data_IF_544335959757
#
_entry.id   IF_544335959757
#
_cell.length_a   1.000
_cell.length_b   1.000
_cell.length_c   1.000
_cell.angle_alpha   90.00
_cell.angle_beta   90.00
_cell.angle_gamma   90.00
#
_symmetry.space_group_name_H-M   'P 1'
#
loop_
_entity.id
_entity.type
_entity.pdbx_description
1 polymer ?
#
# COMPACT_ATOMS: atom_id res chain seq x y z
N UNK A 1 -28.34 1.20 11.14
CA UNK A 1 -27.63 2.34 10.16
C UNK A 1 -26.11 2.55 10.57
N UNK A 2 -25.30 2.34 9.26
CA UNK A 2 -24.18 3.04 9.55
C UNK A 2 -23.70 3.88 10.17
N UNK A 3 -23.03 4.02 11.14
CA UNK A 3 -22.34 5.54 11.95
C UNK A 3 -21.44 6.33 10.32
N UNK A 4 -21.77 7.41 10.87
CA UNK A 4 -20.99 8.42 9.64
C UNK A 4 -19.34 8.38 9.92
N UNK A 5 -18.76 8.19 11.07
CA UNK A 5 -17.72 7.73 11.40
C UNK A 5 -17.13 6.39 10.82
N UNK A 6 -17.83 5.36 10.59
CA UNK A 6 -17.86 4.17 10.59
C UNK A 6 -17.70 4.15 8.77
N UNK A 7 -18.77 4.69 8.27
CA UNK A 7 -18.51 5.39 6.33
C UNK A 7 -17.09 6.14 6.11
N UNK A 8 -17.03 6.85 7.21
CA UNK A 8 -15.18 7.57 6.91
C UNK A 8 -14.24 6.59 7.00
N UNK A 9 -14.04 6.21 8.13
CA UNK A 9 -13.18 4.90 8.42
C UNK A 9 -12.86 4.02 7.10
N UNK A 10 -13.86 3.00 6.43
CA UNK A 10 -14.13 2.92 5.51
C UNK A 10 -14.02 3.70 3.81
N UNK A 11 -14.02 4.80 3.71
CA UNK A 11 -13.94 5.28 2.76
C UNK A 11 -12.00 5.55 2.56
N UNK A 12 -11.24 6.29 4.10
CA UNK A 12 -10.02 6.16 4.23
C UNK A 12 -9.46 4.96 3.54
N UNK A 13 -9.86 3.44 4.33
CA UNK A 13 -9.50 2.24 3.78
C UNK A 13 -9.42 2.40 2.40
N UNK A 14 -10.81 1.94 1.77
CA UNK A 14 -10.71 2.44 0.40
C UNK A 14 -9.17 3.10 -0.76
N UNK A 15 -9.17 4.37 -0.13
CA UNK A 15 -8.07 5.40 -0.36
C UNK A 15 -6.76 4.45 -0.39
N UNK A 16 -6.72 4.47 0.55
CA UNK A 16 -5.28 3.72 1.24
C UNK A 16 -5.31 2.37 0.46
N UNK A 17 -6.31 2.00 0.07
CA UNK A 17 -5.87 0.26 -0.72
C UNK A 17 -5.82 1.19 -2.09
N UNK A 18 -6.29 2.39 -2.65
CA UNK A 18 -5.96 2.83 -3.95
C UNK A 18 -4.36 3.31 -4.16
N UNK A 19 -4.19 3.96 -2.83
CA UNK A 19 -2.31 4.24 -2.91
C UNK A 19 -1.32 3.72 -2.83
N UNK A 20 -1.78 2.59 -2.15
CA UNK A 20 -0.77 0.62 -1.83
C UNK A 20 -0.90 0.51 -3.55
N UNK A 21 -2.18 0.55 -4.07
CA UNK A 21 -1.70 -0.15 -5.61
C UNK A 21 -1.18 0.27 -6.43
N UNK A 22 -1.08 1.69 -6.61
CA UNK A 22 -0.41 2.72 -7.23
C UNK A 22 1.68 2.80 -6.78
N UNK A 23 1.64 2.42 -5.71
CA UNK A 23 2.93 2.51 -4.97
C UNK A 23 3.44 0.67 -5.88
N UNK A 24 2.62 -0.16 -5.93
CA UNK A 24 3.20 -1.33 -6.39
C UNK A 24 3.11 -1.58 -7.92
N UNK A 25 2.10 -0.67 -8.46
CA UNK A 25 2.46 -0.49 -10.12
C UNK A 25 3.89 0.44 -9.93
N UNK A 26 4.26 1.65 -9.22
CA UNK A 26 5.32 1.72 -9.61
C UNK A 26 6.74 1.09 -9.32
N UNK A 27 6.23 0.24 -8.32
CA UNK A 27 7.78 -0.65 -7.91
C UNK A 27 7.67 -2.12 -9.33
N UNK A 28 6.59 -2.22 -10.08
CA UNK A 28 6.55 -3.11 -10.77
C UNK A 28 7.63 -2.33 -12.55
N UNK A 29 7.47 -1.15 -12.29
CA UNK A 29 8.17 -0.22 -13.42
C UNK A 29 9.30 -0.10 -13.22
N UNK A 30 9.77 0.05 -11.93
CA UNK A 30 11.07 0.10 -11.47
C UNK A 30 11.56 -1.31 -12.06
N UNK A 31 10.88 -2.46 -11.59
CA UNK A 31 11.71 -3.80 -11.97
C UNK A 31 12.23 -4.32 -13.43
N UNK A 32 10.67 -4.11 -14.42
CA UNK A 32 11.07 -3.96 -15.33
C UNK A 32 12.43 -2.83 -16.24
N UNK A 33 12.46 -1.80 -16.16
CA UNK A 33 13.20 -1.10 -16.18
C UNK A 33 14.91 -1.59 -15.45
N UNK A 34 14.76 -2.13 -14.67
CA UNK A 34 15.79 -2.86 -13.76
C UNK A 34 16.53 -3.95 -15.00
N UNK A 35 15.52 -4.17 -15.18
CA UNK A 35 16.01 -6.03 -16.25
C UNK A 35 16.46 -5.38 -17.41
N UNK A 36 16.04 -4.19 -18.43
CA UNK A 36 16.57 -3.29 -19.16
C UNK A 36 17.97 -2.83 -18.94
N UNK A 37 18.04 -2.07 -18.20
CA UNK A 37 19.35 -1.99 -17.76
C UNK A 37 20.27 -3.19 -17.77
N UNK A 38 20.02 -4.08 -16.74
CA UNK A 38 21.03 -5.50 -16.57
C UNK A 38 20.88 -6.20 -18.03
N UNK A 39 20.83 -6.15 -19.46
CA UNK A 39 20.56 -6.74 -20.37
C UNK A 39 21.83 -5.54 -21.07
N UNK A 40 21.55 -4.12 -21.07
CA UNK A 40 22.22 -3.14 -21.70
C UNK A 40 23.68 -3.44 -21.39
N UNK A 41 23.95 -3.44 -20.11
CA UNK A 41 24.97 -3.74 -19.08
C UNK A 41 25.83 -5.21 -19.69
N UNK A 42 25.42 -5.78 -19.60
CA UNK A 42 25.77 -7.36 -20.26
C UNK A 42 26.08 -7.48 -21.42
N UNK A 43 25.11 -6.89 -22.71
CA UNK A 43 25.78 -6.23 -24.02
C UNK A 43 26.75 -5.58 -24.09
N UNK A 44 27.43 -4.14 -23.57
CA UNK A 44 28.29 -3.51 -22.71
C UNK A 44 29.48 -4.51 -22.36
N UNK A 45 29.72 -5.51 -21.59
CA UNK A 45 30.20 -6.16 -20.89
C UNK A 45 30.82 -7.46 -22.21
N UNK A 46 29.91 -7.61 -22.84
CA UNK A 46 30.19 -8.88 -23.73
C UNK A 46 31.01 -7.99 -25.37
N UNK A 47 30.98 -6.83 -24.87
CA UNK A 47 31.27 -6.01 -26.53
C UNK A 47 32.79 -5.34 -26.09
N UNK A 48 33.24 -5.18 -24.69
CA UNK A 48 34.49 -5.14 -24.66
C UNK A 48 35.42 -6.24 -24.04
N UNK A 49 34.71 -7.59 -24.03
CA UNK A 49 35.77 -8.97 -23.83
C UNK A 49 36.02 -9.64 -24.84
N UNK A 50 35.35 -8.37 -26.83
CA UNK A 50 35.52 -9.04 -28.07
C UNK A 50 36.98 -8.08 -28.29
N UNK A 51 37.45 -7.23 -27.33
CA UNK A 51 38.81 -6.78 -27.67
C UNK A 51 38.42 -5.41 -28.30
N UNK A 52 37.51 -4.17 -28.38
CA UNK A 52 36.75 -3.28 -29.31
C UNK A 52 37.95 -2.41 -29.93
N UNK A 53 37.86 -1.99 -30.95
CA UNK A 53 38.63 -0.68 -31.15
C UNK A 53 38.80 0.54 -30.42
N UNK A 54 39.73 1.41 -30.80
CA UNK A 54 39.52 3.26 -29.63
C UNK A 54 38.18 3.85 -30.24
N UNK A 55 37.53 4.07 -31.03
CA UNK A 55 36.51 4.18 -31.59
C UNK A 55 35.24 3.92 -30.52
N UNK A 56 35.23 2.49 -30.69
CA UNK A 56 34.49 1.87 -30.00
C UNK A 56 34.04 1.53 -29.05
N UNK A 57 35.35 1.78 -27.81
CA UNK A 57 36.11 2.10 -26.67
C UNK A 57 35.15 3.27 -26.24
N UNK A 58 35.35 4.41 -26.75
CA UNK A 58 34.52 5.98 -26.41
C UNK A 58 33.07 5.65 -26.54
N UNK A 59 33.21 4.73 -27.35
CA UNK A 59 31.36 4.75 -27.51
C UNK A 59 30.95 4.49 -26.23
N UNK A 60 31.27 3.10 -26.00
CA UNK A 60 31.24 1.96 -24.34
C UNK A 60 31.30 2.94 -23.25
N UNK A 61 32.44 3.70 -23.38
CA UNK A 61 32.51 4.69 -22.20
C UNK A 61 31.37 5.96 -22.39
N UNK A 62 30.62 6.30 -22.99
CA UNK A 62 29.77 7.02 -22.97
C UNK A 62 28.17 6.35 -22.54
N UNK A 63 28.20 5.46 -23.11
CA UNK A 63 27.47 4.57 -22.84
C UNK A 63 26.97 3.97 -21.16
N UNK A 64 28.31 3.98 -20.87
CA UNK A 64 28.35 3.17 -19.27
C UNK A 64 27.84 4.44 -18.24
N UNK A 65 28.46 6.05 -18.88
CA UNK A 65 28.16 7.07 -18.07
C UNK A 65 26.70 7.21 -18.25
N UNK A 66 25.99 7.45 -19.40
CA UNK A 66 24.72 7.52 -19.53
C UNK A 66 23.79 6.05 -18.18
N UNK A 67 24.03 4.94 -18.50
CA UNK A 67 23.82 3.90 -17.67
C UNK A 67 24.42 4.43 -16.20
N UNK A 68 25.48 4.83 -15.77
CA UNK A 68 25.37 5.19 -14.70
C UNK A 68 24.02 6.11 -13.82
N UNK A 69 24.45 7.25 -14.89
CA UNK A 69 23.62 8.36 -14.71
C UNK A 69 21.60 8.39 -14.40
N UNK A 70 21.66 6.80 -14.99
CA UNK A 70 20.37 6.01 -14.98
C UNK A 70 20.26 5.69 -13.55
N UNK A 71 21.20 4.56 -13.15
CA UNK A 71 20.74 3.92 -11.81
C UNK A 71 20.80 4.79 -10.65
N UNK A 72 21.38 6.30 -11.04
CA UNK A 72 21.83 7.51 -9.81
C UNK A 72 20.38 7.82 -9.75
N UNK A 73 19.81 8.12 -10.40
CA UNK A 73 18.28 8.50 -10.67
C UNK A 73 17.13 7.80 -10.31
N UNK A 74 17.30 6.30 -10.66
CA UNK A 74 16.67 5.04 -10.05
C UNK A 74 16.48 4.85 -8.42
N UNK A 75 17.46 5.30 -7.82
CA UNK A 75 18.27 5.06 -6.89
C UNK A 75 17.44 5.85 -6.10
N UNK A 76 17.53 7.32 -6.26
CA UNK A 76 16.76 8.30 -5.80
C UNK A 76 14.68 8.51 -6.07
N UNK A 77 14.88 7.74 -7.12
CA UNK A 77 13.10 7.56 -7.26
C UNK A 77 12.65 6.29 -6.23
N UNK A 78 13.30 5.00 -6.05
CA UNK A 78 13.40 3.81 -5.30
C UNK A 78 13.35 4.33 -4.08
N UNK A 79 14.18 5.73 -3.07
CA UNK A 79 14.30 6.01 -1.75
C UNK A 79 13.22 6.59 -1.34
N UNK A 80 12.57 7.07 -2.63
CA UNK A 80 10.83 7.83 -2.37
C UNK A 80 10.01 7.02 -2.51
N UNK A 81 9.53 5.89 -3.51
CA UNK A 81 8.65 5.03 -3.24
C UNK A 81 8.63 4.52 -2.30
N UNK A 82 10.19 4.13 -1.90
CA UNK A 82 9.89 3.01 -0.30
C UNK A 82 9.56 3.78 0.90
N UNK A 83 9.99 5.64 0.85
CA UNK A 83 9.31 6.42 2.22
C UNK A 83 7.89 6.56 1.98
N UNK A 84 7.49 6.24 0.61
CA UNK A 84 6.15 6.28 0.30
C UNK A 84 5.19 5.37 0.89
N UNK A 85 6.01 4.09 1.18
CA UNK A 85 5.43 2.55 1.15
C UNK A 85 5.36 2.35 2.73
N UNK A 86 6.76 2.61 3.55
CA UNK A 86 6.59 2.78 4.59
C UNK A 86 5.95 3.57 5.59
N UNK A 87 4.94 4.96 5.02
CA UNK A 87 4.25 5.77 5.57
C UNK A 87 2.76 5.07 4.98
N UNK A 88 2.60 4.39 4.00
CA UNK A 88 1.53 3.63 3.71
C UNK A 88 1.16 2.77 4.61
N UNK A 89 2.33 1.61 5.28
CA UNK A 89 2.41 1.12 6.08
C UNK A 89 1.61 0.99 7.41
N UNK A 90 2.51 2.48 8.13
CA UNK A 90 1.76 3.14 9.02
C UNK A 90 0.53 3.48 9.32
N UNK A 91 0.00 4.05 8.26
CA UNK A 91 -1.39 3.93 8.17
C UNK A 91 -2.28 2.94 8.04
N UNK A 92 -1.76 1.81 7.28
CA UNK A 92 -2.65 0.89 7.34
C UNK A 92 -2.61 0.37 8.93
N UNK A 93 -1.71 0.37 9.73
CA UNK A 93 -1.89 -0.07 11.03
C UNK A 93 -2.68 0.60 11.82
N UNK A 94 -2.55 2.27 11.82
CA UNK A 94 -3.72 2.52 12.44
C UNK A 94 -5.24 2.82 11.70
N UNK A 95 -5.27 2.53 10.79
CA UNK A 95 -6.33 2.26 10.33
C UNK A 95 -7.14 1.23 10.36
N UNK A 96 -6.57 -0.43 10.52
CA UNK A 96 -6.85 -1.48 10.71
C UNK A 96 -7.25 -1.67 12.36
N UNK A 97 -6.56 -0.73 13.17
CA UNK A 97 -6.32 -0.64 14.85
C UNK A 97 -8.20 0.06 15.03
N UNK A 98 -8.11 1.23 13.94
CA UNK A 98 -9.59 1.81 14.16
C UNK A 98 -10.76 1.37 14.01
N UNK A 99 -10.89 0.71 12.60
CA UNK A 99 -11.70 0.38 12.04
C UNK A 99 -12.47 -0.96 12.79
N UNK A 100 -11.16 -1.95 13.62
CA UNK A 100 -11.54 -2.76 14.95
C UNK A 100 -11.86 -2.18 15.75
N UNK A 101 -11.43 -1.38 16.27
CA UNK A 101 -12.34 -0.72 17.77
C UNK A 101 -13.68 -0.24 17.33
N UNK A 102 -13.67 0.20 16.47
CA UNK A 102 -15.31 0.63 15.61
C UNK A 102 -16.26 -0.18 15.85
N UNK A 103 -15.79 -1.74 15.03
CA UNK A 103 -16.45 -2.65 15.04
C UNK A 103 -16.99 -3.26 16.64
N UNK A 104 -16.21 -3.47 17.25
CA UNK A 104 -15.91 -3.68 18.84
C UNK A 104 -17.25 -2.87 19.40
N UNK A 105 -17.41 -1.77 19.72
CA UNK A 105 -18.09 -0.67 19.46
C UNK A 105 -19.40 -0.75 19.37
N UNK A 106 -19.93 -0.94 18.04
CA UNK A 106 -20.95 -1.44 17.07
C UNK A 106 -21.62 -2.95 18.01
N UNK A 107 -20.93 -3.58 18.38
CA UNK A 107 -21.34 -5.00 19.23
C UNK A 107 -22.02 -4.62 20.09
N UNK A 108 -20.84 -4.25 21.09
CA UNK A 108 -21.11 -3.96 22.97
C UNK A 108 -22.70 -3.11 22.47
N UNK A 109 -22.70 -1.78 21.89
CA UNK A 109 -24.10 -1.00 21.64
C UNK A 109 -25.62 -2.07 20.86
N UNK A 110 -24.88 -2.88 20.16
CA UNK A 110 -26.27 -4.16 19.44
C UNK A 110 -26.83 -4.88 21.30
N UNK A 111 -25.52 -5.14 21.63
CA UNK A 111 -25.76 -6.01 22.74
C UNK A 111 -26.60 -5.93 24.33
N UNK A 112 -26.64 -4.50 24.08
CA UNK A 112 -26.98 -3.63 25.03
C UNK A 112 -28.45 -3.02 24.49
N UNK A 113 -28.83 -3.15 23.21
CA UNK A 113 -29.94 -3.02 22.72
C UNK A 113 -30.77 -4.05 23.02
N UNK A 114 -30.52 -5.23 22.66
CA UNK A 114 -30.80 -6.26 22.85
C UNK A 114 -31.30 -6.57 24.17
N UNK A 115 -30.56 -6.29 25.35
CA UNK A 115 -30.98 -6.02 26.66
C UNK A 115 -32.25 -5.54 27.02
N UNK A 116 -31.85 -4.08 26.45
CA UNK A 116 -33.37 -3.39 26.72
C UNK A 116 -34.60 -3.49 26.27
N UNK A 117 -34.12 -4.28 24.48
CA UNK A 117 -35.55 -4.85 24.27
C UNK A 117 -36.22 -5.92 24.92
N UNK A 118 -35.37 -7.06 25.48
CA UNK A 118 -35.60 -8.09 26.72
C UNK A 118 -36.15 -7.82 28.09
N UNK A 119 -35.60 -6.89 28.55
CA UNK A 119 -35.88 -6.56 29.90
C UNK A 119 -37.58 -5.60 29.57
N UNK A 120 -37.75 -4.62 28.39
CA UNK A 120 -38.82 -4.05 27.94
C UNK A 120 -39.83 -5.03 28.09
N UNK A 121 -39.84 -6.23 26.74
CA UNK A 121 -40.34 -7.34 27.15
C UNK A 121 -41.30 -7.87 27.91
N UNK A 122 -40.07 -8.22 28.96
CA UNK A 122 -40.27 -8.75 30.64
C UNK A 122 -41.22 -7.92 31.17
N UNK A 123 -41.29 -6.72 31.10
CA UNK A 123 -41.89 -5.61 31.97
C UNK A 123 -43.03 -5.78 31.26
N UNK A 124 -43.44 -5.68 30.41
CA UNK A 124 -44.85 -6.02 29.55
C UNK A 124 -45.69 -7.12 30.09
N UNK A 125 -44.40 -8.03 29.87
CA UNK A 125 -45.37 -9.87 30.06
C UNK A 125 -45.31 -9.40 32.06
N UNK A 126 -45.15 -9.14 32.79
CA UNK A 126 -45.33 -9.15 33.98
C UNK A 126 -46.56 -7.77 33.84
N UNK A 127 -46.73 -7.28 33.52
CA UNK A 127 -47.65 -5.98 33.87
C UNK A 127 -49.13 -6.97 32.81
N UNK A 128 -49.36 -7.81 32.28
CA UNK A 128 -49.80 -8.28 31.63
C UNK A 128 -51.00 -9.47 32.30
N UNK A 129 -49.86 -9.92 33.27
CA UNK A 129 -49.81 -11.36 34.13
C UNK A 129 -50.32 -10.85 35.15
N UNK A 130 -50.25 -9.29 36.28
CA UNK A 130 -51.01 -8.92 37.72
C UNK A 130 -52.47 -8.57 36.99
N UNK A 131 -53.31 -8.71 35.94
CA UNK A 131 -54.24 -8.23 35.46
C UNK A 131 -55.04 -9.42 35.31
#
# INVERSE_FOLDING_TARGET
MICAHHKALCQSFMQWKTDIDENDAQLRILREASESLRERHRNIAAQLSKGPDAEKIKELENELRKVEAQVNMWLRELAEISKARTKLEIQFVCLRSDIRLNTVNIEVANVNIDRIELNYSQMWKDFFVQR
#
